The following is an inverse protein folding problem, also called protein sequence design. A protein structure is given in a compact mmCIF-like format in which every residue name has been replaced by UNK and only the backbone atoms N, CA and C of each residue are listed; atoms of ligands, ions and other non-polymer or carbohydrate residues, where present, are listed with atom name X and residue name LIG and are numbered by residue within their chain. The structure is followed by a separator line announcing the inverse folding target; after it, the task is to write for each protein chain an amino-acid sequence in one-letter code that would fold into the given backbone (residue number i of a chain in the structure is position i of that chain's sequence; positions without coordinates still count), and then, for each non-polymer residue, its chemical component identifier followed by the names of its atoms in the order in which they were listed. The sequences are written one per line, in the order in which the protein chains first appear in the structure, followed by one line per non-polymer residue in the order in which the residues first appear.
data_IF_045457017293
#
_entry.id   IF_045457017293
#
_cell.length_a   1.000
_cell.length_b   1.000
_cell.length_c   1.000
_cell.angle_alpha   90.00
_cell.angle_beta   90.00
_cell.angle_gamma   90.00
#
_symmetry.space_group_name_H-M   'P 1'
#
loop_
_entity.id
_entity.type
_entity.pdbx_description
1 polymer ?
#
# COMPACT_ATOMS: atom_id res chain seq x y z
N UNK A 1 -4.79 3.42 0.21
CA UNK A 1 -4.78 3.08 1.55
C UNK A 1 -3.50 1.72 1.91
N UNK A 2 -4.76 0.55 1.51
CA UNK A 2 -4.20 -0.76 1.70
C UNK A 2 -2.64 -1.15 0.52
N UNK A 3 -2.59 -0.87 -0.83
CA UNK A 3 -1.41 -0.83 -1.48
C UNK A 3 -0.22 -0.35 -0.39
N UNK A 4 -0.24 0.81 0.18
CA UNK A 4 0.75 1.46 0.78
C UNK A 4 1.12 1.07 2.47
N UNK A 5 0.46 -0.20 3.25
CA UNK A 5 0.04 -0.74 3.97
C UNK A 5 0.74 -1.75 3.49
N UNK A 6 1.06 -2.22 2.31
CA UNK A 6 1.70 -3.43 2.00
C UNK A 6 3.38 -2.50 1.98
N UNK A 7 3.13 -2.37 1.22
CA UNK A 7 4.71 -1.84 0.73
C UNK A 7 5.55 -1.22 1.72
N UNK A 8 4.79 -0.39 3.19
CA UNK A 8 5.63 -0.25 4.08
C UNK A 8 6.34 -0.89 4.65
N UNK A 9 5.77 -2.38 4.75
CA UNK A 9 6.50 -3.58 5.36
C UNK A 9 7.68 -3.66 5.32
N UNK A 10 8.81 -3.82 5.98
CA UNK A 10 10.42 -4.18 6.17
C UNK A 10 10.60 -5.09 4.76
N UNK A 11 10.16 -6.29 5.20
CA UNK A 11 10.03 -7.32 4.48
C UNK A 11 9.56 -7.46 2.95
N UNK A 12 8.95 -6.49 2.52
CA UNK A 12 8.43 -6.20 0.86
C UNK A 12 9.42 -5.84 0.15
N UNK A 13 9.76 -6.57 -0.74
CA UNK A 13 10.58 -5.81 -1.95
C UNK A 13 9.92 -5.07 -3.03
N UNK A 14 8.75 -6.13 -3.41
CA UNK A 14 7.90 -5.42 -4.71
C UNK A 14 6.11 -6.17 -4.09
N UNK A 15 5.50 -4.92 -4.99
CA UNK A 15 3.90 -5.29 -4.76
C UNK A 15 3.58 -5.61 -6.34
N UNK A 16 2.72 -6.49 -6.75
CA UNK A 16 2.39 -6.33 -8.27
C UNK A 16 1.03 -6.81 -8.36
N UNK A 17 -0.35 -5.70 -8.17
CA UNK A 17 -1.37 -5.84 -8.33
C UNK A 17 -1.94 -5.93 -9.66
N UNK A 18 -3.32 -6.69 -9.67
CA UNK A 18 -3.50 -7.16 -10.67
C UNK A 18 -5.09 -6.12 -10.87
N UNK A 19 -5.03 -5.67 -12.15
CA UNK A 19 -6.21 -4.92 -12.68
C UNK A 19 -6.19 -4.74 -14.16
N UNK A 20 -8.27 -4.77 -14.08
CA UNK A 20 -8.56 -4.04 -15.91
C UNK A 20 -9.09 -3.19 -15.62
N UNK A 21 -8.76 -2.32 -15.20
CA UNK A 21 -9.28 -1.11 -14.82
C UNK A 21 -8.14 0.14 -14.85
N UNK A 22 -8.42 0.78 -15.54
CA UNK A 22 -7.05 1.93 -16.14
C UNK A 22 -7.23 3.15 -14.78
N UNK A 23 -8.66 3.44 -13.99
CA UNK A 23 -8.15 4.04 -12.67
C UNK A 23 -7.24 3.26 -11.57
N UNK A 24 -8.02 1.75 -11.66
CA UNK A 24 -6.93 1.14 -10.65
C UNK A 24 -5.39 1.03 -11.10
N UNK A 25 -5.18 1.08 -12.18
CA UNK A 25 -4.02 1.32 -12.65
C UNK A 25 -2.72 2.28 -12.26
N UNK A 26 -3.69 3.73 -12.14
CA UNK A 26 -3.17 4.98 -11.73
C UNK A 26 -3.35 4.44 -10.32
N UNK A 27 -4.24 4.08 -9.62
CA UNK A 27 -4.29 4.31 -7.97
C UNK A 27 -2.95 3.61 -7.43
N UNK A 28 -2.88 2.28 -8.29
CA UNK A 28 -2.10 0.75 -7.75
C UNK A 28 -0.68 1.31 -8.66
N UNK A 29 -0.46 2.44 -9.16
CA UNK A 29 1.00 3.20 -9.61
C UNK A 29 1.65 4.15 -8.39
N UNK A 30 0.42 4.80 -8.48
CA UNK A 30 0.21 5.99 -7.14
C UNK A 30 1.39 5.51 -5.94
N UNK A 31 0.06 4.19 -5.31
CA UNK A 31 0.80 4.22 -4.16
C UNK A 31 2.50 3.75 -3.99
N UNK A 32 2.96 3.75 -5.04
CA UNK A 32 4.67 3.69 -4.70
C UNK A 32 5.26 4.99 -4.66
N UNK A 33 4.43 6.45 -4.68
CA UNK A 33 5.19 7.69 -4.64
C UNK A 33 4.60 8.12 -3.07
N UNK A 34 5.29 8.82 -2.35
CA UNK A 34 5.39 9.88 -1.35
C UNK A 34 6.13 8.80 -0.18
N UNK A 35 5.66 9.69 1.07
CA UNK A 35 5.89 8.69 2.11
C UNK A 35 5.12 7.34 2.23
N UNK A 36 5.82 6.41 2.94
CA UNK A 36 5.14 5.35 2.95
C UNK A 36 5.19 5.09 4.42
N UNK A 37 4.06 4.27 5.32
CA UNK A 37 3.63 3.99 6.58
C UNK A 37 4.72 3.23 6.88
N UNK A 38 5.21 3.84 8.06
CA UNK A 38 6.04 3.19 9.22
C UNK A 38 5.29 2.37 9.72
N UNK A 39 6.31 1.09 11.02
CA UNK A 39 5.58 0.54 11.70
C UNK A 39 4.38 1.34 12.48
N UNK A 40 4.79 2.41 13.33
CA UNK A 40 3.55 2.98 13.80
C UNK A 40 2.56 3.31 13.63
N UNK A 41 2.44 3.49 11.93
CA UNK A 41 1.11 4.00 11.45
C UNK A 41 0.54 2.65 10.69
N UNK A 42 1.32 1.80 10.15
CA UNK A 42 0.96 0.23 9.89
C UNK A 42 -0.18 -0.09 11.22
N UNK A 43 0.55 -0.39 12.40
CA UNK A 43 -0.39 -0.83 13.17
C UNK A 43 -1.86 -0.28 13.50
N UNK A 44 -1.75 1.02 13.29
CA UNK A 44 -3.10 2.07 13.50
C UNK A 44 -3.84 1.47 12.14
N UNK A 45 -3.56 1.55 11.08
CA UNK A 45 -4.10 1.01 10.01
C UNK A 45 -4.87 -0.49 10.48
N UNK A 46 -3.77 -1.32 10.58
CA UNK A 46 -3.83 -2.70 10.99
C UNK A 46 -5.57 -2.54 12.22
N UNK A 47 -5.39 -1.94 12.93
CA UNK A 47 -6.66 -1.38 14.12
C UNK A 47 -7.75 -1.29 13.89
N UNK A 48 -7.68 -0.48 12.53
CA UNK A 48 -9.02 -0.42 11.49
C UNK A 48 -9.74 -1.22 10.74
N UNK A 49 -9.15 -2.73 10.53
CA UNK A 49 -9.33 -3.65 9.64
C UNK A 49 -10.10 -4.68 10.34
N UNK A 50 -10.19 -4.81 11.56
CA UNK A 50 -10.77 -5.30 12.50
C UNK A 50 -12.66 -5.13 12.41
#
# INVERSE_FOLDING_TARGET
LFLKFIIGHPAVTAVIPATSKPANMADNARAGFGRQPDAALRERIAALLG
#
